data_IF_182620293166
#
_entry.id   IF_182620293166
#
_cell.length_a   1.000
_cell.length_b   1.000
_cell.length_c   1.000
_cell.angle_alpha   90.00
_cell.angle_beta   90.00
_cell.angle_gamma   90.00
#
_symmetry.space_group_name_H-M   'P 1'
#
loop_
_entity.id
_entity.type
_entity.pdbx_description
1 polymer ?
#
# COMPACT_ATOMS: atom_id res chain seq x y z
N UNK A 1 31.96 -16.79 13.20
CA UNK A 1 31.47 -15.59 13.12
C UNK A 1 32.35 -15.03 14.63
N UNK A 2 33.70 -14.68 14.20
CA UNK A 2 34.76 -14.56 14.89
C UNK A 2 33.80 -13.40 15.84
N UNK A 3 34.61 -13.11 16.70
CA UNK A 3 34.11 -11.60 17.99
C UNK A 3 35.05 -10.72 17.63
N UNK A 4 35.91 -10.81 16.95
CA UNK A 4 36.95 -9.45 16.90
C UNK A 4 36.77 -9.19 15.33
N UNK A 5 36.00 -8.78 15.03
CA UNK A 5 35.30 -7.46 13.91
C UNK A 5 34.26 -6.49 14.19
N UNK A 6 33.71 -6.47 15.64
CA UNK A 6 33.07 -5.28 16.44
C UNK A 6 33.83 -4.06 15.99
N UNK A 7 33.27 -3.20 15.71
CA UNK A 7 33.79 -1.97 14.71
C UNK A 7 34.11 -0.95 16.49
N UNK A 8 35.01 -0.54 16.76
CA UNK A 8 35.40 0.53 18.22
C UNK A 8 34.25 0.92 18.46
N UNK A 9 33.20 1.57 17.97
CA UNK A 9 32.35 2.11 18.27
C UNK A 9 31.10 1.07 19.26
N UNK A 10 31.15 0.00 18.53
CA UNK A 10 30.29 -0.85 19.38
C UNK A 10 30.34 -0.90 20.79
N UNK A 11 31.60 -1.05 21.44
CA UNK A 11 32.15 -1.34 22.62
C UNK A 11 31.68 0.01 23.35
N UNK A 12 31.10 0.68 22.72
CA UNK A 12 30.41 2.25 23.59
C UNK A 12 28.89 2.46 24.00
N UNK A 13 28.49 1.27 23.25
CA UNK A 13 26.94 1.30 23.01
C UNK A 13 26.23 2.10 21.93
N UNK A 14 27.33 2.56 20.90
CA UNK A 14 26.58 3.61 19.59
C UNK A 14 26.32 2.43 18.59
N UNK A 15 25.31 2.44 18.06
CA UNK A 15 24.99 1.94 17.03
C UNK A 15 25.01 2.97 15.72
N UNK A 16 25.26 1.92 14.65
CA UNK A 16 25.28 2.90 13.23
C UNK A 16 24.26 2.85 12.86
N UNK A 17 23.02 4.41 13.16
CA UNK A 17 21.79 4.15 12.33
C UNK A 17 21.59 3.95 10.66
N UNK A 18 22.72 4.41 10.11
CA UNK A 18 22.56 3.35 9.11
C UNK A 18 22.40 2.18 9.05
N UNK A 19 22.40 1.58 9.97
CA UNK A 19 21.99 -0.33 9.79
C UNK A 19 20.81 -0.46 9.77
N UNK A 20 19.57 1.00 9.72
CA UNK A 20 18.46 0.63 9.94
C UNK A 20 17.61 0.80 8.38
N UNK A 21 18.93 1.70 7.30
CA UNK A 21 18.44 1.77 5.74
C UNK A 21 18.76 0.93 5.24
N UNK A 22 18.30 -0.19 5.04
CA UNK A 22 18.07 -1.71 5.05
C UNK A 22 16.76 -1.50 3.77
N UNK A 23 17.16 -2.46 2.78
CA UNK A 23 16.44 -3.09 1.38
C UNK A 23 14.86 -2.96 1.89
N UNK A 24 13.82 -2.51 1.46
CA UNK A 24 12.44 -2.20 1.88
C UNK A 24 12.13 -4.15 1.53
N UNK A 25 11.54 -4.62 2.22
CA UNK A 25 11.04 -6.16 2.57
C UNK A 25 10.02 -6.25 1.43
N UNK A 26 10.03 -7.17 1.74
CA UNK A 26 8.70 -8.15 0.40
C UNK A 26 7.58 -8.05 1.55
N UNK A 27 6.21 -7.94 0.50
CA UNK A 27 5.11 -8.75 1.57
C UNK A 27 5.40 -10.46 1.71
N UNK A 28 4.73 -10.74 2.82
CA UNK A 28 5.09 -11.93 3.15
C UNK A 28 4.26 -12.71 2.08
N UNK A 29 5.09 -14.45 1.92
CA UNK A 29 4.94 -15.25 0.83
C UNK A 29 3.83 -15.85 0.25
N UNK A 30 2.91 -15.65 1.60
CA UNK A 30 1.18 -15.90 1.69
C UNK A 30 0.15 -14.98 1.08
N UNK A 31 1.15 -13.98 0.94
CA UNK A 31 0.08 -12.49 0.23
C UNK A 31 1.26 -12.47 -1.40
N UNK A 32 2.56 -12.94 -1.35
CA UNK A 32 3.50 -12.29 -2.56
C UNK A 32 3.37 -14.00 -3.48
N UNK A 33 2.69 -15.33 -3.19
CA UNK A 33 2.73 -16.17 -4.35
C UNK A 33 1.30 -15.75 -5.17
N UNK A 34 1.05 -14.81 -5.33
CA UNK A 34 -0.04 -14.48 -6.00
C UNK A 34 -1.04 -12.53 -5.96
N UNK A 35 0.00 -11.93 -6.37
CA UNK A 35 -0.03 -10.51 -6.71
C UNK A 35 -0.17 -11.15 -8.48
N UNK A 36 -1.18 -12.44 -8.98
CA UNK A 36 -1.46 -12.96 -9.67
C UNK A 36 -1.76 -12.12 -11.22
N UNK A 37 -0.86 -11.62 -11.86
CA UNK A 37 -1.62 -11.03 -12.72
C UNK A 37 -3.16 -10.87 -13.32
N UNK A 38 -3.54 -10.34 -13.43
CA UNK A 38 -5.41 -10.29 -13.50
C UNK A 38 -5.74 -10.56 -14.44
N UNK A 39 -4.50 -9.62 -15.51
CA UNK A 39 -4.87 -9.87 -17.05
C UNK A 39 -4.55 -11.25 -17.33
N UNK A 40 -4.26 -11.92 -16.75
CA UNK A 40 -3.73 -13.93 -16.92
C UNK A 40 -5.18 -14.22 -17.48
N UNK A 41 -6.40 -13.72 -16.07
CA UNK A 41 -7.73 -14.48 -16.22
C UNK A 41 -8.57 -13.69 -17.13
N UNK A 42 -8.18 -12.53 -18.01
CA UNK A 42 -8.89 -11.55 -18.98
C UNK A 42 -8.26 -11.83 -19.99
N UNK A 43 -7.05 -13.08 -20.35
CA UNK A 43 -6.94 -13.53 -21.42
C UNK A 43 -7.93 -14.63 -22.02
N UNK A 44 -8.53 -14.77 -21.74
CA UNK A 44 -9.94 -15.40 -22.27
C UNK A 44 -10.60 -15.25 -23.15
N UNK A 45 -10.16 -14.41 -24.23
CA UNK A 45 -10.43 -13.49 -25.07
C UNK A 45 -12.19 -13.95 -25.87
N UNK A 46 -12.63 -15.20 -25.94
CA UNK A 46 -13.66 -15.24 -26.94
C UNK A 46 -14.99 -14.57 -26.22
N UNK A 47 -15.58 -15.24 -25.31
CA UNK A 47 -16.71 -14.91 -24.64
C UNK A 47 -16.57 -13.46 -23.68
N UNK A 48 -15.26 -13.42 -23.29
CA UNK A 48 -15.33 -11.98 -22.04
C UNK A 48 -14.99 -11.25 -22.81
N UNK A 49 -14.71 -10.59 -24.19
CA UNK A 49 -15.04 -9.54 -25.10
C UNK A 49 -16.33 -9.22 -25.84
N UNK A 50 -16.72 -10.35 -26.08
CA UNK A 50 -18.57 -10.13 -26.74
C UNK A 50 -19.09 -9.07 -25.26
N UNK A 51 -19.23 -10.02 -23.89
CA UNK A 51 -19.46 -9.08 -23.26
C UNK A 51 -19.03 -8.15 -23.09
N UNK A 52 -18.22 -8.14 -23.35
CA UNK A 52 -17.59 -6.34 -22.30
C UNK A 52 -18.25 -5.74 -23.72
N UNK A 53 -17.88 -5.60 -25.08
CA UNK A 53 -18.58 -5.08 -26.53
C UNK A 53 -20.04 -4.83 -26.12
N UNK A 54 -20.75 -6.19 -25.37
CA UNK A 54 -22.19 -5.36 -24.57
C UNK A 54 -22.39 -4.43 -23.82
N UNK A 55 -21.31 -4.91 -22.72
CA UNK A 55 -21.57 -4.00 -21.55
C UNK A 55 -21.25 -2.72 -21.95
N UNK A 56 -20.08 -2.20 -22.54
CA UNK A 56 -19.32 -1.10 -23.54
C UNK A 56 -20.69 -0.76 -24.12
N UNK A 57 -21.35 -1.02 -25.01
CA UNK A 57 -22.67 -0.54 -26.06
C UNK A 57 -23.84 -0.38 -25.28
N UNK A 58 -24.06 -0.97 -24.12
CA UNK A 58 -25.58 -0.95 -22.57
C UNK A 58 -24.79 0.65 -22.04
N UNK A 59 -23.86 0.71 -21.35
CA UNK A 59 -23.27 1.58 -20.29
C UNK A 59 -22.99 2.71 -20.91
N UNK A 60 -21.60 2.32 -21.79
CA UNK A 60 -20.79 3.42 -22.35
C UNK A 60 -19.15 2.77 -21.97
N UNK A 61 -19.09 2.01 -20.71
CA UNK A 61 -17.91 1.75 -20.03
C UNK A 61 -17.16 0.67 -20.32
N UNK A 62 -15.67 0.53 -20.94
CA UNK A 62 -15.19 -0.10 -20.48
C UNK A 62 -14.98 -0.70 -19.40
N UNK A 63 -15.54 -2.35 -18.95
CA UNK A 63 -15.57 -2.60 -17.94
C UNK A 63 -14.15 -3.46 -17.31
N UNK A 64 -13.65 -4.14 -18.55
CA UNK A 64 -12.58 -5.26 -18.36
C UNK A 64 -11.10 -3.95 -18.32
N UNK A 65 -11.44 -2.82 -19.06
CA UNK A 65 -10.15 -1.73 -19.39
C UNK A 65 -10.46 -1.28 -17.57
N UNK A 66 -11.27 -0.90 -17.35
CA UNK A 66 -11.52 -0.09 -15.66
C UNK A 66 -10.89 -1.04 -14.89
N UNK A 67 -11.92 -2.30 -14.49
CA UNK A 67 -11.08 -3.41 -13.92
C UNK A 67 -9.30 -3.39 -13.56
N UNK A 68 -8.94 -3.89 -14.97
CA UNK A 68 -7.73 -3.98 -15.28
C UNK A 68 -6.45 -2.93 -14.81
N UNK A 69 -7.11 -1.62 -14.53
CA UNK A 69 -6.32 -0.43 -14.26
C UNK A 69 -6.34 -0.20 -12.67
N UNK A 70 -7.31 -0.86 -12.16
CA UNK A 70 -7.15 -1.30 -10.69
C UNK A 70 -6.46 -2.31 -10.37
N UNK A 71 -6.36 -3.10 -11.16
CA UNK A 71 -5.32 -4.87 -10.88
C UNK A 71 -4.21 -4.62 -10.99
N UNK A 72 -4.02 -3.88 -12.09
CA UNK A 72 -2.53 -3.70 -12.21
C UNK A 72 -1.52 -2.87 -11.59
N UNK A 73 -2.39 -2.23 -10.64
CA UNK A 73 -1.67 -1.28 -9.43
C UNK A 73 -0.49 -1.99 -8.57
N UNK A 74 0.90 -1.26 -8.65
CA UNK A 74 2.31 -1.70 -7.85
C UNK A 74 1.70 -1.87 -6.37
N UNK A 75 0.75 -2.68 -6.21
CA UNK A 75 0.77 -2.86 -4.83
C UNK A 75 1.98 -3.07 -3.83
N UNK A 76 3.16 -4.25 -4.21
CA UNK A 76 4.00 -3.81 -4.01
C UNK A 76 5.31 -3.10 -3.33
N UNK A 77 4.46 -2.17 -4.82
CA UNK A 77 5.59 -0.83 -4.21
C UNK A 77 4.91 -0.06 -3.54
N UNK A 78 3.57 0.07 -2.80
CA UNK A 78 3.11 0.69 -1.75
C UNK A 78 3.40 0.16 -0.82
N UNK A 79 3.65 -1.03 -0.66
CA UNK A 79 3.66 -1.92 0.74
C UNK A 79 5.65 -1.78 0.95
N UNK A 80 6.41 -1.83 -0.35
CA UNK A 80 8.02 -1.29 0.09
C UNK A 80 8.09 0.05 0.52
N UNK A 81 7.26 1.07 0.46
CA UNK A 81 7.48 2.27 0.57
C UNK A 81 6.89 2.41 2.08
N UNK A 82 5.71 1.27 2.40
CA UNK A 82 5.36 1.38 3.72
C UNK A 82 6.94 0.77 4.64
N UNK A 83 7.73 -0.13 4.50
CA UNK A 83 8.73 -0.70 4.73
C UNK A 83 10.10 0.56 5.04
N UNK A 84 9.92 1.32 3.64
CA UNK A 84 11.15 2.37 4.10
C UNK A 84 10.76 3.22 5.03
N UNK A 85 9.96 3.88 5.47
CA UNK A 85 9.49 4.84 6.22
C UNK A 85 9.49 4.23 7.54
N UNK A 86 8.70 2.76 7.93
CA UNK A 86 9.66 2.27 8.98
C UNK A 86 11.29 2.14 9.06
N UNK A 87 11.79 1.47 8.63
CA UNK A 87 13.02 1.99 8.19
C UNK A 87 13.88 3.37 8.57
N UNK A 88 13.22 4.26 8.32
CA UNK A 88 13.26 5.38 8.34
C UNK A 88 13.47 6.33 9.73
N UNK A 89 12.20 5.36 9.91
CA UNK A 89 11.65 5.96 11.80
C UNK A 89 12.68 5.49 12.64
N UNK A 90 13.10 4.19 12.59
CA UNK A 90 13.94 3.66 13.16
C UNK A 90 15.51 4.32 13.06
N UNK A 91 15.65 4.49 11.77
CA UNK A 91 16.74 5.59 12.10
C UNK A 91 17.16 6.72 12.62
N UNK A 92 15.92 7.70 12.48
CA UNK A 92 15.77 8.85 13.42
C UNK A 92 15.76 8.75 14.71
N UNK A 93 15.20 7.88 15.24
CA UNK A 93 15.31 7.13 16.89
C UNK A 93 16.72 6.83 17.20
N UNK A 94 17.79 5.98 16.23
CA UNK A 94 18.86 5.79 16.65
C UNK A 94 19.55 7.14 16.19
N UNK A 95 19.50 7.76 15.73
CA UNK A 95 20.38 9.16 15.66
C UNK A 95 19.90 10.13 16.34
N UNK A 96 19.05 10.18 17.35
CA UNK A 96 18.93 10.89 18.57
C UNK A 96 19.39 9.95 20.28
N UNK A 97 19.27 8.76 20.05
CA UNK A 97 19.88 7.94 20.74
C UNK A 97 21.39 8.06 20.99
N UNK A 98 21.89 8.03 19.83
CA UNK A 98 23.44 8.31 19.82
C UNK A 98 23.93 9.85 19.78
N UNK A 99 22.87 10.83 19.30
CA UNK A 99 23.52 12.47 20.18
C UNK A 99 23.37 12.40 21.52
N UNK A 100 22.24 11.57 22.09
CA UNK A 100 22.03 12.18 23.65
C UNK A 100 23.17 11.41 24.19
N UNK A 101 23.72 9.78 23.77
CA UNK A 101 24.53 9.22 24.51
C UNK A 101 26.14 9.99 24.40
N UNK A 102 26.44 10.58 23.59
CA UNK A 102 27.41 11.67 22.70
C UNK A 102 27.66 12.65 23.60
N UNK A 103 26.79 13.70 23.84
CA UNK A 103 26.79 14.40 24.79
C UNK A 103 26.41 14.19 26.42
N UNK A 104 25.90 13.11 26.81
CA UNK A 104 26.75 12.85 28.42
C UNK A 104 27.81 12.24 28.80
N UNK A 105 28.34 11.13 27.82
CA UNK A 105 30.05 11.40 27.60
C UNK A 105 30.79 12.20 27.98
N UNK A 106 30.47 13.66 27.11
CA UNK A 106 31.52 14.90 27.20
C UNK A 106 30.95 15.71 28.54
N UNK A 107 29.72 15.64 28.99
CA UNK A 107 29.43 16.21 29.83
C UNK A 107 30.38 16.24 31.31
N UNK A 108 30.88 14.95 31.29
CA UNK A 108 31.71 14.41 32.72
C UNK A 108 32.70 14.97 32.47
N UNK A 109 33.54 15.81 31.49
CA UNK A 109 34.77 15.98 30.97
C UNK A 109 34.70 17.59 31.03
N UNK A 110 33.68 17.69 30.64
CA UNK A 110 33.39 19.68 29.97
C UNK A 110 32.78 20.10 31.01
N UNK A 111 33.00 21.52 31.64
CA UNK A 111 32.15 22.21 32.68
C UNK A 111 32.26 23.18 32.31
N UNK A 112 31.06 24.49 32.81
CA UNK A 112 31.05 25.32 32.86
C UNK A 112 29.61 25.57 31.37
N UNK A 113 29.31 27.36 32.03
CA UNK A 113 27.95 27.62 31.00
C UNK A 113 27.88 27.54 29.95
N UNK A 114 28.95 27.03 29.19
CA UNK A 114 28.86 26.81 27.33
C UNK A 114 28.51 25.37 27.38
N UNK A 115 29.20 24.25 28.33
CA UNK A 115 29.00 23.09 28.16
C UNK A 115 27.35 22.44 28.82
N UNK A 116 26.71 23.70 29.85
CA UNK A 116 25.12 23.88 30.04
C UNK A 116 24.42 23.44 29.06
N UNK A 117 25.00 24.78 28.29
CA UNK A 117 24.29 25.26 26.99
C UNK A 117 23.85 24.16 26.16
N UNK A 118 25.48 24.09 26.12
CA UNK A 118 25.12 22.63 24.77
C UNK A 118 24.76 21.49 25.27
N UNK A 119 24.60 21.37 26.33
CA UNK A 119 24.26 20.14 26.67
C UNK A 119 22.29 20.12 26.45
N UNK A 120 22.16 20.86 26.72
CA UNK A 120 20.54 21.56 26.74
C UNK A 120 20.51 21.66 25.25
N UNK A 121 20.69 22.35 24.12
CA UNK A 121 20.98 22.11 23.01
C UNK A 121 20.86 21.10 22.25
N UNK A 122 21.81 19.93 22.23
CA UNK A 122 22.12 18.20 21.85
C UNK A 122 20.70 17.60 22.45
N UNK A 123 20.36 17.81 23.81
CA UNK A 123 19.46 16.95 24.31
C UNK A 123 17.85 16.98 23.62
N UNK A 124 17.71 19.09 23.20
CA UNK A 124 16.71 19.02 22.68
C UNK A 124 16.63 18.62 21.25
N UNK A 125 17.59 18.67 20.61
CA UNK A 125 17.74 17.76 19.04
C UNK A 125 17.65 16.74 19.36
N UNK A 126 18.80 15.77 20.22
CA UNK A 126 18.64 14.67 20.08
C UNK A 126 16.88 13.89 20.34
N UNK A 127 16.50 14.57 21.22
CA UNK A 127 14.58 14.65 21.46
C UNK A 127 13.69 14.80 20.64
N UNK A 128 13.86 15.70 19.64
CA UNK A 128 13.27 16.30 18.42
C UNK A 128 13.57 15.39 17.18
N UNK A 129 14.84 15.06 17.39
CA UNK A 129 15.17 13.80 15.97
C UNK A 129 14.48 12.53 16.36
N UNK A 130 14.60 11.82 17.43
CA UNK A 130 14.11 10.79 17.93
C UNK A 130 12.65 10.78 17.60
N UNK A 131 12.13 12.16 18.23
CA UNK A 131 10.64 12.35 17.88
C UNK A 131 10.01 12.05 16.72
N UNK A 132 10.81 12.13 16.01
CA UNK A 132 10.40 12.38 14.40
C UNK A 132 10.15 10.54 13.69
N UNK A 133 10.34 9.53 15.03
CA UNK A 133 10.20 8.15 14.78
C UNK A 133 8.27 7.99 14.87
N UNK A 134 7.98 9.20 15.91
CA UNK A 134 6.35 8.88 16.23
C UNK A 134 5.13 9.01 14.73
N UNK A 135 6.04 10.34 14.17
CA UNK A 135 5.20 10.64 13.01
C UNK A 135 5.24 10.21 12.19
N UNK A 136 6.68 9.18 11.70
CA UNK A 136 7.12 8.48 10.71
C UNK A 136 6.37 6.96 10.97
N UNK A 137 7.13 6.34 11.77
CA UNK A 137 6.75 4.92 12.14
C UNK A 137 4.93 4.18 11.94
N UNK A 138 4.14 5.29 12.24
CA UNK A 138 3.01 4.54 11.74
C UNK A 138 2.07 4.69 10.31
N UNK A 139 3.27 5.23 9.85
CA UNK A 139 3.17 5.26 8.54
C UNK A 139 3.13 3.97 7.52
N UNK A 140 4.12 2.99 8.07
CA UNK A 140 4.51 1.99 7.54
C UNK A 140 3.03 0.92 7.89
N UNK A 141 2.51 0.91 9.03
CA UNK A 141 1.39 0.08 9.15
C UNK A 141 0.37 0.38 8.21
N UNK A 142 0.31 1.78 7.68
CA UNK A 142 -0.76 2.39 7.31
C UNK A 142 -0.73 1.80 5.76
N UNK A 143 0.22 1.81 5.46
CA UNK A 143 0.65 1.81 3.63
C UNK A 143 0.54 -0.27 3.94
N UNK A 144 0.78 -0.48 4.64
CA UNK A 144 0.87 -1.99 4.61
C UNK A 144 -0.58 -2.74 4.31
N UNK A 145 -1.69 -2.10 5.59
CA UNK A 145 -2.97 -2.16 5.10
C UNK A 145 -3.60 -1.93 3.72
N UNK A 146 -3.09 -0.65 3.42
CA UNK A 146 -3.43 -0.18 2.04
C UNK A 146 -3.09 -1.06 0.89
N UNK A 147 -1.55 -1.69 1.17
CA UNK A 147 -1.38 -2.63 -0.08
C UNK A 147 -2.13 -3.81 0.09
N UNK A 148 -2.52 -4.55 1.43
CA UNK A 148 -3.26 -5.58 1.49
C UNK A 148 -4.45 -5.54 1.26
N UNK A 149 -5.18 -4.35 1.38
CA UNK A 149 -6.69 -3.88 1.60
C UNK A 149 -7.05 -3.84 -0.22
N UNK A 150 -6.13 -3.17 -0.96
CA UNK A 150 -5.58 -3.16 -2.80
C UNK A 150 -5.61 -4.77 -3.32
N UNK A 151 -4.87 -5.67 -2.75
CA UNK A 151 -4.84 -6.31 -2.98
C UNK A 151 -6.37 -7.69 -2.68
N UNK A 152 -6.87 -7.82 -1.89
CA UNK A 152 -8.36 -8.42 -1.45
C UNK A 152 -9.16 -7.73 -2.18
N UNK A 153 -9.26 -6.54 -2.67
CA UNK A 153 -10.17 -6.14 -3.86
C UNK A 153 -9.63 -6.38 -5.06
N UNK A 154 -8.37 -6.69 -5.49
CA UNK A 154 -7.91 -7.29 -6.85
C UNK A 154 -8.10 -8.87 -6.63
N UNK A 155 -8.33 -9.62 -5.73
CA UNK A 155 -8.75 -10.97 -5.76
C UNK A 155 -10.34 -10.75 -6.01
N UNK A 156 -10.72 -9.77 -5.59
CA UNK A 156 -12.85 -10.02 -5.19
C UNK A 156 -13.01 -9.55 -6.81
N UNK A 157 -12.51 -8.39 -7.53
CA UNK A 157 -12.46 -8.33 -8.86
C UNK A 157 -12.00 -9.46 -9.87
N UNK A 158 -11.15 -10.10 -9.60
CA UNK A 158 -10.80 -11.19 -9.83
C UNK A 158 -11.90 -12.25 -10.06
N UNK A 159 -12.47 -12.71 -8.79
CA UNK A 159 -13.29 -13.57 -8.80
C UNK A 159 -14.80 -13.06 -9.47
N UNK A 160 -15.29 -11.66 -9.39
CA UNK A 160 -16.36 -11.58 -10.28
C UNK A 160 -15.91 -11.65 -12.19
N UNK A 161 -15.02 -11.05 -12.25
CA UNK A 161 -14.62 -11.42 -13.67
C UNK A 161 -14.86 -12.45 -13.93
N UNK A 162 -14.31 -13.87 -13.18
CA UNK A 162 -15.02 -15.31 -13.90
C UNK A 162 -16.06 -15.38 -13.88
N UNK A 163 -16.63 -15.49 -12.49
CA UNK A 163 -18.39 -15.09 -12.95
C UNK A 163 -18.94 -14.40 -13.81
N UNK A 164 -18.33 -13.20 -14.91
CA UNK A 164 -18.70 -12.55 -15.47
C UNK A 164 -18.68 -13.57 -16.64
N UNK A 165 -17.29 -14.14 -16.65
CA UNK A 165 -16.93 -14.87 -18.18
C UNK A 165 -17.84 -16.18 -17.93
N UNK A 166 -18.24 -16.95 -17.06
CA UNK A 166 -18.80 -18.22 -16.67
C UNK A 166 -20.77 -18.03 -17.29
N UNK A 167 -21.11 -16.66 -16.77
CA UNK A 167 -22.06 -16.15 -17.34
C UNK A 167 -22.54 -15.81 -18.81
N UNK A 168 -21.32 -15.56 -19.23
CA UNK A 168 -21.05 -15.60 -20.90
C UNK A 168 -21.12 -16.02 -21.07
N UNK A 169 -20.29 -17.41 -21.14
CA UNK A 169 -20.32 -18.84 -21.72
C UNK A 169 -21.75 -19.57 -21.63
N UNK A 170 -22.54 -19.10 -20.50
CA UNK A 170 -23.49 -19.71 -20.19
C UNK A 170 -24.92 -19.40 -21.36
N UNK A 171 -24.82 -17.74 -21.30
CA UNK A 171 -25.34 -17.19 -22.26
C UNK A 171 -25.01 -17.47 -24.05
N UNK A 172 -24.07 -17.70 -24.32
CA UNK A 172 -23.67 -18.15 -25.37
C UNK A 172 -24.19 -19.35 -26.06
N UNK A 173 -24.29 -20.56 -25.07
CA UNK A 173 -24.30 -22.05 -24.67
C UNK A 173 -26.27 -21.56 -25.00
N UNK A 174 -27.26 -20.89 -24.65
CA UNK A 174 -28.36 -20.51 -24.33
C UNK A 174 -28.54 -20.10 -26.23
N UNK A 175 -27.97 -18.89 -26.23
CA UNK A 175 -28.58 -18.58 -27.72
C UNK A 175 -28.27 -19.34 -28.53
N UNK A 176 -27.05 -20.15 -28.78
CA UNK A 176 -26.94 -21.47 -29.73
C UNK A 176 -27.93 -22.73 -29.50
N UNK A 177 -28.00 -23.00 -28.80
CA UNK A 177 -29.25 -24.29 -28.58
C UNK A 177 -30.71 -23.43 -28.76
N UNK A 178 -30.82 -22.27 -28.60
CA UNK A 178 -32.15 -21.43 -28.76
C UNK A 178 -32.18 -21.25 -30.34
N UNK A 179 -31.23 -21.05 -31.16
CA UNK A 179 -31.23 -20.73 -32.67
C UNK A 179 -31.39 -21.85 -33.11
N UNK A 180 -31.03 -23.10 -32.67
CA UNK A 180 -31.02 -24.46 -33.30
C UNK A 180 -31.91 -25.14 -33.22
N UNK A 181 -32.88 -24.83 -31.98
CA UNK A 181 -34.58 -25.02 -31.93
C UNK A 181 -35.67 -24.22 -32.51
N UNK A 182 -35.46 -22.95 -32.69
CA UNK A 182 -36.23 -21.95 -34.00
C UNK A 182 -36.75 -22.52 -35.21
N UNK A 183 -35.54 -23.47 -35.84
CA UNK A 183 -36.22 -24.41 -36.74
C UNK A 183 -36.69 -25.19 -36.99
N UNK A 184 -37.60 -25.70 -35.84
CA UNK A 184 -38.09 -27.29 -35.63
C UNK A 184 -39.60 -27.08 -35.45
N UNK A 185 -40.46 -25.76 -35.45
CA UNK A 185 -41.51 -25.68 -35.72
C UNK A 185 -42.60 -25.82 -33.99
N UNK A 186 -41.93 -27.04 -33.36
CA UNK A 186 -41.78 -26.96 -31.89
C UNK A 186 -41.49 -25.81 -31.20
N UNK A 187 -40.24 -25.88 -31.47
CA UNK A 187 -38.92 -24.86 -30.85
C UNK A 187 -39.14 -23.36 -30.80
N UNK A 188 -40.14 -23.02 -31.29
CA UNK A 188 -40.46 -21.27 -31.75
C UNK A 188 -40.65 -20.98 -30.08
N UNK A 189 -41.58 -21.77 -29.55
CA UNK A 189 -41.76 -21.22 -28.21
C UNK A 189 -40.99 -21.47 -27.49
N UNK A 190 -40.10 -22.76 -27.26
CA UNK A 190 -38.56 -22.96 -26.55
C UNK A 190 -37.83 -21.76 -27.07
N UNK A 191 -37.47 -21.38 -28.09
CA UNK A 191 -36.50 -20.42 -28.44
C UNK A 191 -36.98 -19.09 -27.71
N UNK A 192 -38.04 -19.12 -28.07
CA UNK A 192 -38.43 -17.27 -27.03
C UNK A 192 -38.12 -17.73 -25.62
N UNK A 193 -38.60 -18.57 -24.90
CA UNK A 193 -38.14 -19.27 -23.57
C UNK A 193 -36.68 -18.95 -23.24
N UNK A 194 -35.41 -19.47 -24.25
CA UNK A 194 -34.63 -19.35 -24.11
C UNK A 194 -33.48 -18.12 -24.37
N UNK A 195 -34.31 -17.10 -25.54
CA UNK A 195 -33.98 -15.61 -25.52
C UNK A 195 -34.54 -14.94 -23.97
N UNK A 196 -35.67 -15.37 -23.62
CA UNK A 196 -36.15 -14.67 -22.40
C UNK A 196 -34.96 -15.59 -20.78
N UNK A 197 -34.37 -16.45 -20.81
CA UNK A 197 -33.25 -16.72 -19.89
C UNK A 197 -32.08 -16.05 -20.40
N UNK A 198 -31.26 -15.73 -21.69
CA UNK A 198 -30.68 -14.87 -21.73
C UNK A 198 -30.72 -13.70 -21.03
N UNK A 199 -31.75 -12.83 -21.05
CA UNK A 199 -32.47 -11.73 -20.37
C UNK A 199 -32.12 -11.76 -19.12
N UNK A 200 -32.28 -12.95 -18.22
CA UNK A 200 -32.14 -12.84 -17.02
C UNK A 200 -30.56 -12.88 -16.98
N UNK A 201 -29.79 -13.86 -17.37
CA UNK A 201 -28.38 -13.90 -17.52
C UNK A 201 -27.80 -12.52 -17.22
N UNK A 202 -27.72 -11.74 -18.72
CA UNK A 202 -27.75 -10.29 -18.71
C UNK A 202 -28.29 -9.29 -17.57
N UNK A 203 -28.87 -9.88 -16.93
CA UNK A 203 -29.21 -9.19 -15.67
C UNK A 203 -29.04 -9.36 -14.61
N UNK A 204 -28.10 -10.29 -14.20
CA UNK A 204 -27.13 -11.11 -13.48
C UNK A 204 -26.09 -10.88 -13.80
N UNK A 205 -25.35 -10.84 -14.68
CA UNK A 205 -24.18 -9.94 -15.54
C UNK A 205 -24.16 -7.99 -14.99
N UNK A 206 -24.90 -7.64 -15.22
CA UNK A 206 -25.14 -6.33 -14.42
C UNK A 206 -25.15 -5.87 -13.27
N UNK A 207 -25.59 -6.76 -12.62
CA UNK A 207 -25.51 -6.91 -10.78
C UNK A 207 -24.19 -6.78 -10.26
N UNK A 208 -23.44 -7.96 -11.41
CA UNK A 208 -22.12 -7.98 -10.89
C UNK A 208 -20.95 -7.25 -11.13
N UNK A 209 -21.63 -6.13 -12.35
CA UNK A 209 -20.58 -4.88 -12.76
C UNK A 209 -20.96 -4.12 -11.85
N UNK A 210 -22.60 -3.76 -11.32
CA UNK A 210 -22.54 -2.60 -10.24
C UNK A 210 -21.81 -3.12 -8.99
N UNK A 211 -21.74 -4.61 -8.20
CA UNK A 211 -20.99 -5.01 -7.64
C UNK A 211 -19.14 -4.79 -7.46
N UNK A 212 -18.90 -4.89 -8.33
CA UNK A 212 -17.80 -4.71 -8.51
C UNK A 212 -17.41 -3.19 -8.43
N UNK A 213 -18.38 -1.96 -9.09
CA UNK A 213 -18.42 -0.77 -9.07
C UNK A 213 -18.11 -0.25 -7.72
N UNK A 214 -18.97 -0.85 -6.61
CA UNK A 214 -19.39 -0.58 -5.43
C UNK A 214 -17.55 -1.19 -4.78
N UNK A 215 -17.30 -1.62 -4.94
CA UNK A 215 -16.22 -2.23 -4.28
C UNK A 215 -15.22 -1.20 -4.82
N UNK A 216 -14.89 -1.01 -6.18
CA UNK A 216 -13.63 0.20 -6.28
C UNK A 216 -14.00 0.90 -5.43
N UNK A 217 -14.85 2.10 -5.56
CA UNK A 217 -15.25 2.78 -5.43
C UNK A 217 -15.18 2.83 -3.33
N UNK A 218 -15.74 1.95 -2.82
CA UNK A 218 -15.68 1.75 -1.45
C UNK A 218 -14.23 1.54 -1.45
N UNK A 219 -13.28 0.87 -1.67
CA UNK A 219 -11.76 0.27 -1.57
C UNK A 219 -11.12 1.31 -1.53
N UNK A 220 -10.99 2.36 -2.97
CA UNK A 220 -10.38 3.38 -3.22
C UNK A 220 -10.81 4.33 -2.10
N UNK A 221 -11.48 4.98 -1.69
CA UNK A 221 -12.24 5.55 -0.70
C UNK A 221 -11.21 5.15 0.58
N UNK A 222 -11.70 4.40 1.00
CA UNK A 222 -10.57 3.64 2.23
C UNK A 222 -9.30 3.91 2.29
N UNK A 223 -8.53 3.25 0.94
CA UNK A 223 -6.90 3.20 0.54
C UNK A 223 -6.64 4.65 0.82
N UNK A 224 -7.51 5.57 0.43
CA UNK A 224 -6.94 7.23 -0.11
C UNK A 224 -7.03 7.93 1.32
N UNK A 225 -8.44 7.23 1.80
CA UNK A 225 -8.61 7.86 3.88
C UNK A 225 -7.29 7.37 4.34
N UNK A 226 -6.69 5.93 4.17
CA UNK A 226 -5.68 6.02 5.14
C UNK A 226 -4.70 6.52 5.23
N UNK A 227 -4.38 6.43 3.33
CA UNK A 227 -3.02 7.45 3.33
C UNK A 227 -3.23 8.55 3.75
N UNK A 228 -4.24 9.35 4.04
CA UNK A 228 -4.60 10.50 4.11
C UNK A 228 -4.09 10.77 5.29
N UNK A 229 -4.45 9.71 6.52
CA UNK A 229 -4.23 9.93 7.86
C UNK A 229 -2.79 9.38 8.06
N UNK A 230 -2.22 9.02 7.25
CA UNK A 230 -0.59 8.54 7.14
C UNK A 230 0.08 9.68 7.33
N UNK A 231 -0.05 10.96 5.87
CA UNK A 231 0.41 11.89 5.71
C UNK A 231 0.04 13.01 6.79
N UNK A 232 -0.89 12.90 7.42
CA UNK A 232 -1.46 14.01 8.51
C UNK A 232 -0.24 13.73 9.90
N UNK A 233 -0.45 12.31 10.08
CA UNK A 233 0.91 12.35 11.05
C UNK A 233 2.18 12.19 10.86
N UNK A 234 2.80 12.19 9.62
CA UNK A 234 4.14 12.77 9.18
C UNK A 234 4.10 13.98 9.54
N UNK A 235 3.07 14.97 8.66
CA UNK A 235 3.33 16.40 8.87
C UNK A 235 3.43 17.08 10.25
N UNK A 236 3.10 15.99 11.37
CA UNK A 236 2.74 16.39 13.07
C UNK A 236 4.34 16.22 12.98
N UNK A 237 5.65 15.60 13.23
CA UNK A 237 6.53 15.89 13.00
C UNK A 237 7.52 16.75 13.78
N UNK A 238 7.03 17.61 13.02
CA UNK A 238 7.93 18.90 13.51
C UNK A 238 8.98 19.35 12.72
N UNK A 239 9.72 20.98 12.59
CA UNK A 239 10.30 21.38 12.34
C UNK A 239 11.90 21.26 12.59
N UNK A 240 12.77 20.27 12.41
CA UNK A 240 14.34 20.50 13.37
C UNK A 240 14.82 22.05 12.85
N UNK A 241 14.92 22.52 11.62
CA UNK A 241 15.06 24.07 11.66
C UNK A 241 14.35 24.79 12.24
N UNK A 242 13.91 24.53 13.25
CA UNK A 242 13.08 25.68 14.27
C UNK A 242 13.92 25.96 15.40
N UNK A 243 14.87 24.91 15.70
CA UNK A 243 16.12 24.77 17.07
C UNK A 243 16.54 26.27 17.41
N UNK A 244 16.80 27.06 17.66
CA UNK A 244 17.43 27.89 17.93
C UNK A 244 18.85 27.57 18.25
N UNK A 245 20.17 27.92 17.81
CA UNK A 245 21.52 27.72 17.95
C UNK A 245 21.67 28.34 19.51
N UNK A 246 22.75 27.73 20.31
CA UNK A 246 22.53 28.55 21.27
C UNK A 246 23.72 29.94 21.49
N UNK A 247 22.38 30.70 22.22
CA UNK A 247 23.40 32.25 22.30
C UNK A 247 24.25 32.84 23.37
N UNK A 248 25.04 31.71 23.78
CA UNK A 248 25.69 31.76 25.06
C UNK A 248 27.78 31.61 24.62
N UNK A 249 28.12 32.69 25.14
CA UNK A 249 29.54 32.99 24.69
C UNK A 249 30.21 31.88 25.70
N UNK A 250 31.25 31.77 25.32
CA UNK A 250 32.39 30.67 26.22
C UNK A 250 32.89 31.85 26.80
N UNK A 251 32.69 31.49 28.25
CA UNK A 251 33.64 31.87 29.35
C UNK A 251 34.59 30.29 30.00
N UNK A 252 35.86 31.35 29.71
CA UNK A 252 36.94 30.64 30.22
C UNK A 252 36.53 30.02 31.68
N UNK A 253 37.66 28.90 32.14
CA UNK A 253 37.53 28.60 33.55
C UNK A 253 38.30 29.60 33.64
N UNK A 254 37.97 30.44 35.06
CA UNK A 254 38.47 31.14 35.88
C UNK A 254 40.16 30.77 36.10
N UNK A 255 41.22 31.00 36.18
CA UNK A 255 42.45 30.16 36.75
C UNK A 255 42.81 30.82 38.03
#
# INVERSE_FOLDING_TARGET
MDDDDLHPLAVLGWRDPTGYLVEPGKPEESITNGFLNPLDLFNAVSPTAWLNSAIEALTGVDFLGWCTEWLSGDWEGVWRFGDAMGNLAECMQQIGVDLQAGFSQVDGTWDGNASDSAYAYFSNLATRTSGQQVAIFPTESAYHKAATGAWQVSNQLGNIAQALADNAILAGLVVGASGALMGTGVGAVAGGAGLGAVGLIILDMLKLINNASLIINTAGTAILGIIGEAMSLAYQGGDLTSLPLPNVPYVSPEI
#
